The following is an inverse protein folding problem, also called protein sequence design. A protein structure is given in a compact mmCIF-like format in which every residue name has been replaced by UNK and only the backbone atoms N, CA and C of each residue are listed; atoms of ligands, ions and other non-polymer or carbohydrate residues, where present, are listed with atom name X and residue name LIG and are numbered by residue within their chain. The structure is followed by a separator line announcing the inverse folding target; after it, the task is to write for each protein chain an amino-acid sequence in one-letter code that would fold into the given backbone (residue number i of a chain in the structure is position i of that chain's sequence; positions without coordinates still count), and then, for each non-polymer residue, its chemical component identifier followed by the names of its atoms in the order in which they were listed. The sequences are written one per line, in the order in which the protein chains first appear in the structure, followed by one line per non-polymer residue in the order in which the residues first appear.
data_IF_993302241976
#
_entry.id   IF_993302241976
#
_cell.length_a   1.000
_cell.length_b   1.000
_cell.length_c   1.000
_cell.angle_alpha   90.00
_cell.angle_beta   90.00
_cell.angle_gamma   90.00
#
_symmetry.space_group_name_H-M   'P 1'
#
loop_
_entity.id
_entity.type
_entity.pdbx_description
1 polymer ?
#
# COMPACT_ATOMS: atom_id res chain seq x y z
N UNK A 1 -30.10 -8.29 9.25
CA UNK A 1 -29.47 -10.15 9.00
C UNK A 1 -28.87 -10.02 7.24
N UNK A 2 -29.60 -9.45 6.39
CA UNK A 2 -28.59 -9.99 5.15
C UNK A 2 -27.53 -9.40 5.13
N UNK A 3 -27.62 -7.69 5.40
CA UNK A 3 -26.01 -6.95 5.11
C UNK A 3 -24.67 -7.67 6.02
N UNK A 4 -24.66 -7.84 7.19
CA UNK A 4 -24.15 -9.30 7.51
C UNK A 4 -23.12 -10.23 7.07
N UNK A 5 -24.15 -10.89 6.10
CA UNK A 5 -23.87 -12.16 5.36
C UNK A 5 -22.98 -10.94 4.37
N UNK A 6 -23.34 -10.43 3.64
CA UNK A 6 -23.13 -9.72 2.66
C UNK A 6 -21.58 -9.17 2.65
N UNK A 7 -21.63 -8.40 3.80
CA UNK A 7 -20.22 -8.02 4.39
C UNK A 7 -19.30 -9.61 4.37
N UNK A 8 -19.76 -10.69 5.15
CA UNK A 8 -18.91 -12.05 5.82
C UNK A 8 -18.52 -12.40 3.93
N UNK A 9 -19.14 -12.76 3.01
CA UNK A 9 -18.98 -13.13 1.71
C UNK A 9 -17.80 -11.86 1.18
N UNK A 10 -17.90 -10.68 1.06
CA UNK A 10 -17.21 -9.57 0.54
C UNK A 10 -15.66 -9.55 1.47
N UNK A 11 -15.30 -10.51 2.43
CA UNK A 11 -14.40 -10.66 3.21
C UNK A 11 -14.11 -11.99 3.05
N UNK A 12 -14.55 -13.24 1.93
CA UNK A 12 -14.34 -14.24 1.25
C UNK A 12 -13.12 -14.10 0.33
N UNK A 13 -13.15 -12.65 -0.59
CA UNK A 13 -12.21 -11.92 -1.24
C UNK A 13 -11.15 -12.20 -0.70
N UNK A 14 -9.84 -12.75 -0.53
CA UNK A 14 -8.31 -12.20 0.20
C UNK A 14 -8.41 -11.04 -0.11
N UNK A 15 -7.14 -10.77 0.54
CA UNK A 15 -6.10 -9.21 -0.24
C UNK A 15 -5.39 -10.05 -1.48
N UNK A 16 -5.45 -8.38 -2.46
CA UNK A 16 -4.30 -8.30 -3.49
C UNK A 16 -4.17 -7.30 -3.83
N UNK A 17 -3.48 -6.84 -4.86
CA UNK A 17 -2.65 -5.83 -5.30
C UNK A 17 -3.24 -5.38 -6.25
N UNK A 18 -3.64 -3.95 -6.01
CA UNK A 18 -3.98 -2.77 -6.97
C UNK A 18 -2.91 -1.81 -7.37
N UNK A 19 -3.24 -1.26 -9.06
CA UNK A 19 -2.49 -0.43 -9.49
C UNK A 19 -2.50 0.73 -8.78
N UNK A 20 -1.54 1.44 -7.96
CA UNK A 20 -1.48 2.83 -7.44
C UNK A 20 -1.48 3.73 -8.26
N UNK A 21 -2.16 4.60 -8.67
CA UNK A 21 -1.95 5.91 -9.72
C UNK A 21 -1.69 6.68 -9.13
N UNK A 22 -0.64 7.24 -8.33
CA UNK A 22 -0.22 8.15 -7.66
C UNK A 22 -0.62 9.15 -7.27
N UNK A 23 -1.62 9.36 -6.55
CA UNK A 23 -2.00 10.09 -5.67
C UNK A 23 -3.13 9.70 -4.46
N UNK A 24 -3.71 8.05 -5.09
CA UNK A 24 -4.89 7.94 -4.09
C UNK A 24 -4.66 6.64 -3.90
N UNK A 25 -4.21 6.13 -2.26
CA UNK A 25 -4.62 4.58 -1.92
C UNK A 25 -6.49 3.85 -2.02
N UNK A 26 -6.67 3.20 -2.90
CA UNK A 26 -8.11 2.57 -2.70
C UNK A 26 -8.09 2.81 -1.82
N UNK A 27 -9.44 3.11 -1.49
CA UNK A 27 -10.44 3.19 0.30
C UNK A 27 -10.51 1.87 0.82
N UNK A 28 -10.22 0.55 0.08
CA UNK A 28 -10.23 -0.81 1.02
C UNK A 28 -9.15 -1.68 1.08
N UNK A 29 -7.71 -0.23 0.81
CA UNK A 29 -6.30 -0.72 1.05
C UNK A 29 -6.01 -0.88 2.33
N UNK A 30 -5.85 -2.06 2.71
CA UNK A 30 -5.35 -2.68 4.51
C UNK A 30 -3.82 -1.60 4.80
N UNK A 31 -4.04 -0.78 6.03
CA UNK A 31 -3.41 -0.19 6.86
C UNK A 31 -2.19 -1.20 7.04
N UNK A 32 -1.07 -1.24 7.02
CA UNK A 32 0.37 -2.27 7.20
C UNK A 32 1.18 -1.54 8.41
N UNK A 33 0.80 0.12 8.91
CA UNK A 33 1.75 0.43 10.10
C UNK A 33 1.19 1.89 10.26
N UNK A 34 1.70 2.98 11.05
CA UNK A 34 1.28 4.09 11.17
C UNK A 34 2.76 4.89 11.05
N UNK A 35 2.51 5.99 10.35
CA UNK A 35 3.31 7.12 10.64
C UNK A 35 3.61 7.78 11.87
N UNK A 36 4.90 8.75 11.85
CA UNK A 36 4.95 9.58 13.14
C UNK A 36 3.99 10.50 13.66
N UNK A 37 2.78 10.69 13.11
CA UNK A 37 1.94 11.44 13.55
C UNK A 37 0.30 10.35 13.51
N UNK A 38 0.79 9.47 13.83
CA UNK A 38 -0.22 8.37 13.90
C UNK A 38 -1.08 8.55 12.60
N UNK A 39 -0.53 8.28 11.56
CA UNK A 39 -1.64 7.94 10.39
C UNK A 39 -1.14 7.05 9.53
N UNK A 40 -2.55 6.55 8.99
CA UNK A 40 -2.42 5.08 8.30
C UNK A 40 -0.71 5.11 7.44
N UNK A 41 0.11 3.99 7.73
CA UNK A 41 0.78 4.02 6.09
C UNK A 41 0.43 2.61 5.55
N UNK A 42 0.28 2.49 4.27
CA UNK A 42 0.26 1.11 3.47
C UNK A 42 1.27 0.25 2.90
N UNK A 43 0.64 -0.56 2.69
CA UNK A 43 1.65 -1.35 1.76
C UNK A 43 1.85 -1.26 0.17
N UNK A 44 3.03 -0.82 -0.48
CA UNK A 44 2.90 -0.84 -2.02
C UNK A 44 4.07 -1.98 -2.41
N UNK A 45 4.02 -1.39 -3.74
CA UNK A 45 5.45 -2.20 -4.63
C UNK A 45 6.04 -1.36 -4.87
N UNK A 46 7.48 -1.12 -5.62
CA UNK A 46 8.40 -0.64 -6.15
C UNK A 46 9.03 -1.61 -7.01
N UNK A 47 9.09 -1.59 -8.52
CA UNK A 47 9.81 -1.94 -9.16
C UNK A 47 11.13 -1.71 -9.51
N UNK A 48 12.19 -1.62 -8.91
CA UNK A 48 13.91 -1.53 -8.68
C UNK A 48 14.54 -2.27 -9.61
N UNK A 49 15.21 -1.61 -10.72
CA UNK A 49 15.86 -2.84 -11.89
C UNK A 49 14.87 -4.48 -12.32
N UNK A 50 15.29 -5.77 -11.98
CA UNK A 50 13.95 -6.26 -12.21
C UNK A 50 13.31 -7.14 -10.76
N UNK A 51 13.24 -6.09 -9.85
CA UNK A 51 12.92 -6.83 -8.63
C UNK A 51 11.75 -5.68 -8.10
N UNK A 52 10.54 -6.29 -7.44
CA UNK A 52 9.62 -5.93 -7.02
C UNK A 52 10.17 -6.21 -5.13
N UNK A 53 9.74 -4.72 -4.92
CA UNK A 53 10.46 -4.66 -3.62
C UNK A 53 9.05 -3.69 -2.62
N UNK A 54 9.11 -4.77 -1.20
CA UNK A 54 8.09 -3.76 -1.22
C UNK A 54 8.03 -2.72 -0.22
N UNK A 55 7.26 -1.92 -0.35
CA UNK A 55 7.51 -0.23 -0.42
C UNK A 55 6.45 -0.04 0.59
N UNK A 56 6.84 1.26 1.69
CA UNK A 56 5.89 2.20 2.92
C UNK A 56 5.14 3.32 1.52
N UNK A 57 3.90 3.38 2.06
CA UNK A 57 3.08 3.97 0.97
C UNK A 57 2.45 5.39 2.24
N UNK A 58 3.01 6.12 2.12
CA UNK A 58 2.64 7.51 2.84
C UNK A 58 1.41 8.22 2.32
N UNK A 59 0.09 8.45 2.69
CA UNK A 59 -0.57 9.37 1.76
C UNK A 59 -0.55 10.30 2.49
N UNK A 60 -0.29 11.00 3.69
CA UNK A 60 -0.08 12.66 4.12
C UNK A 60 1.40 13.39 3.65
N UNK A 61 2.29 12.46 3.67
CA UNK A 61 3.47 12.66 3.19
C UNK A 61 3.67 13.04 1.60
N UNK A 62 2.96 11.95 0.87
CA UNK A 62 2.36 11.67 -0.45
C UNK A 62 4.03 11.29 -1.10
N UNK A 63 4.00 10.14 -0.38
CA UNK A 63 6.00 9.90 -0.22
C UNK A 63 5.50 8.26 -0.14
N UNK A 64 6.51 7.31 -1.42
CA UNK A 64 6.77 5.86 -1.09
C UNK A 64 8.07 5.51 -1.06
N UNK A 65 8.10 4.84 0.15
CA UNK A 65 9.73 4.30 0.25
C UNK A 65 10.13 2.98 0.26
N UNK A 66 11.02 2.82 -0.68
CA UNK A 66 11.02 1.18 -0.01
C UNK A 66 13.05 1.09 -0.17
N UNK A 67 13.45 -0.10 0.94
CA UNK A 67 14.58 -0.36 1.21
C UNK A 67 15.57 -1.21 0.27
N UNK A 68 16.91 -0.89 0.02
CA UNK A 68 17.17 -1.33 -1.27
C UNK A 68 18.95 -1.59 -0.50
N UNK A 69 19.87 -2.26 -0.39
CA UNK A 69 21.04 -2.37 0.07
C UNK A 69 21.41 -1.34 1.09
N UNK A 70 20.87 -1.89 2.08
CA UNK A 70 20.68 -0.87 3.73
C UNK A 70 20.38 0.53 3.13
N UNK A 71 19.69 0.84 2.45
CA UNK A 71 19.24 2.00 2.26
C UNK A 71 17.96 2.56 1.66
N UNK A 72 17.48 3.59 2.64
CA UNK A 72 16.16 4.25 2.12
C UNK A 72 15.91 4.72 1.16
N UNK A 73 15.46 4.43 -0.28
CA UNK A 73 14.75 5.13 -1.33
C UNK A 73 13.65 5.88 -1.63
N UNK A 74 13.41 6.84 -1.97
CA UNK A 74 11.78 7.10 -2.60
C UNK A 74 11.59 6.96 -4.19
N UNK A 75 10.50 6.65 -4.11
CA UNK A 75 9.73 5.84 -5.29
C UNK A 75 9.77 7.38 -6.14
N UNK A 76 9.66 7.48 -6.88
CA UNK A 76 9.16 8.44 -7.99
C UNK A 76 8.07 7.94 -8.84
N UNK A 77 8.77 6.94 -9.65
CA UNK A 77 7.44 5.85 -10.68
C UNK A 77 7.68 4.49 -10.29
N UNK A 78 7.61 4.01 -11.28
CA UNK A 78 7.20 2.15 -11.35
C UNK A 78 6.52 1.47 -9.44
N UNK A 79 5.52 2.54 -8.88
CA UNK A 79 5.08 2.44 -7.82
C UNK A 79 3.82 1.37 -8.23
N UNK A 80 3.55 0.65 -7.72
CA UNK A 80 2.23 -0.92 -8.13
C UNK A 80 1.60 -0.85 -7.06
#
# INVERSE_FOLDING_TARGET
MEKSKAQNFLNLIGYYWRDYKGGAVPKDALPGGTNVNGKPTYIGQVLHGSLLIPAKVDTEENKVTYEWGYKEFVATQNIK
#
